data_IF_546004255813
#
_entry.id   IF_546004255813
#
_cell.length_a   1.000
_cell.length_b   1.000
_cell.length_c   1.000
_cell.angle_alpha   90.00
_cell.angle_beta   90.00
_cell.angle_gamma   90.00
#
_symmetry.space_group_name_H-M   'P 1'
#
loop_
_entity.id
_entity.type
_entity.pdbx_description
1 polymer ?
#
# COMPACT_ATOMS: atom_id res chain seq x y z
N UNK A 1 -37.67 -1.36 -20.11
CA UNK A 1 -37.15 -0.38 -20.90
C UNK A 1 -36.23 -1.03 -21.70
N UNK A 2 -35.00 -1.99 -21.20
CA UNK A 2 -34.30 -2.69 -21.84
C UNK A 2 -34.12 -3.76 -22.28
N UNK A 3 -35.21 -4.61 -21.53
CA UNK A 3 -35.14 -6.29 -21.76
C UNK A 3 -33.89 -6.67 -21.27
N UNK A 4 -32.99 -6.27 -20.43
CA UNK A 4 -32.17 -7.01 -19.90
C UNK A 4 -32.25 -7.64 -18.40
N UNK A 5 -31.61 -8.45 -17.73
CA UNK A 5 -31.28 -8.59 -16.50
C UNK A 5 -30.50 -7.37 -16.24
N UNK A 6 -30.28 -6.65 -14.80
CA UNK A 6 -29.82 -6.42 -13.64
C UNK A 6 -28.08 -6.68 -13.91
N UNK A 7 -27.83 -7.85 -13.45
CA UNK A 7 -26.93 -8.13 -13.73
C UNK A 7 -25.94 -8.22 -14.76
N UNK A 8 -26.53 -8.43 -16.02
CA UNK A 8 -26.04 -8.05 -17.10
C UNK A 8 -25.84 -6.93 -17.31
N UNK A 9 -26.45 -6.04 -16.95
CA UNK A 9 -26.90 -4.62 -17.73
C UNK A 9 -25.38 -4.08 -16.83
N UNK A 10 -25.30 -4.54 -15.51
CA UNK A 10 -24.45 -3.79 -14.62
C UNK A 10 -22.66 -4.42 -14.91
N UNK A 11 -22.82 -5.68 -15.51
CA UNK A 11 -21.25 -6.45 -16.22
C UNK A 11 -20.84 -5.36 -17.40
N UNK A 12 -22.42 -5.22 -18.27
CA UNK A 12 -21.60 -4.55 -19.52
C UNK A 12 -21.56 -3.13 -19.05
N UNK A 13 -21.89 -2.15 -18.12
CA UNK A 13 -21.44 -0.91 -17.71
C UNK A 13 -20.28 -0.54 -17.19
N UNK A 14 -19.83 -2.38 -16.67
CA UNK A 14 -18.31 -2.19 -16.05
C UNK A 14 -17.19 -2.17 -16.98
N UNK A 15 -17.75 -3.29 -18.03
CA UNK A 15 -17.00 -3.03 -19.70
C UNK A 15 -16.71 -1.69 -19.93
N UNK A 16 -17.81 -1.14 -20.38
CA UNK A 16 -17.72 0.53 -20.62
C UNK A 16 -17.72 1.51 -20.24
N UNK A 17 -17.78 1.55 -18.64
CA UNK A 17 -16.81 2.15 -18.02
C UNK A 17 -14.94 2.17 -17.74
N UNK A 18 -14.43 0.90 -18.07
CA UNK A 18 -12.51 0.83 -18.48
C UNK A 18 -12.34 1.47 -19.68
N UNK A 19 -12.91 1.41 -20.66
CA UNK A 19 -13.41 2.20 -22.00
C UNK A 19 -13.28 3.52 -21.73
N UNK A 20 -14.13 4.08 -21.04
CA UNK A 20 -14.73 5.14 -20.54
C UNK A 20 -13.38 6.49 -19.91
N UNK A 21 -13.21 5.71 -19.16
CA UNK A 21 -11.58 6.12 -18.21
C UNK A 21 -10.75 6.48 -19.22
N UNK A 22 -10.27 5.10 -20.25
CA UNK A 22 -9.27 5.39 -20.72
C UNK A 22 -9.19 6.33 -21.77
N UNK A 23 -10.61 7.23 -22.41
CA UNK A 23 -10.79 8.23 -23.41
C UNK A 23 -10.09 9.65 -22.06
N UNK A 24 -10.27 9.74 -21.31
CA UNK A 24 -9.89 10.53 -20.09
C UNK A 24 -7.99 10.78 -19.88
N UNK A 25 -7.51 9.49 -20.61
CA UNK A 25 -5.85 9.56 -20.16
C UNK A 25 -5.32 8.28 -18.98
N UNK A 26 -6.60 7.78 -18.42
CA UNK A 26 -6.56 7.40 -17.45
C UNK A 26 -5.60 5.71 -17.72
N UNK A 27 -6.27 5.74 -19.04
CA UNK A 27 -4.86 4.22 -19.81
C UNK A 27 -3.62 4.01 -19.54
N UNK A 28 -3.12 5.24 -19.32
CA UNK A 28 -1.42 5.30 -18.69
C UNK A 28 -1.27 4.99 -17.82
N UNK A 29 -2.16 5.22 -16.62
CA UNK A 29 -2.52 5.01 -15.23
C UNK A 29 -2.51 3.23 -15.09
N UNK A 30 -3.59 2.93 -15.26
CA UNK A 30 -3.76 1.89 -15.40
C UNK A 30 -2.68 0.68 -16.29
N UNK A 31 -2.09 1.21 -17.30
CA UNK A 31 -1.48 0.27 -17.63
C UNK A 31 0.09 0.00 -17.58
N UNK A 32 0.69 1.22 -16.39
CA UNK A 32 1.69 0.83 -15.63
C UNK A 32 1.51 0.35 -14.05
N UNK A 33 0.03 0.33 -13.65
CA UNK A 33 -0.36 -0.16 -12.15
C UNK A 33 0.42 -1.20 -11.99
N UNK A 34 0.20 -2.48 -12.65
CA UNK A 34 0.79 -3.75 -12.83
C UNK A 34 1.27 -4.23 -13.63
N UNK A 35 2.66 -4.96 -13.74
CA UNK A 35 3.37 -5.85 -14.68
C UNK A 35 2.19 -7.13 -14.95
N UNK A 36 1.95 -7.80 -13.88
CA UNK A 36 0.62 -8.62 -14.57
C UNK A 36 -0.71 -8.29 -13.94
N UNK A 37 -2.12 -8.98 -13.90
CA UNK A 37 -3.10 -8.89 -13.36
C UNK A 37 -3.25 -9.15 -12.12
N UNK A 38 -2.49 -9.82 -11.50
CA UNK A 38 -2.67 -9.82 -9.77
C UNK A 38 -1.98 -9.05 -9.49
N UNK A 39 -0.85 -8.17 -10.20
CA UNK A 39 -0.33 -6.85 -9.52
C UNK A 39 -0.67 -5.72 -9.27
N UNK A 40 -1.63 -5.52 -11.05
CA UNK A 40 -2.86 -4.89 -10.96
C UNK A 40 -3.70 -4.68 -9.62
N UNK A 41 -4.55 -5.94 -9.90
CA UNK A 41 -5.80 -5.84 -8.75
C UNK A 41 -4.74 -5.46 -7.06
N UNK A 42 -3.53 -6.00 -6.87
CA UNK A 42 -2.57 -5.52 -5.81
C UNK A 42 -3.12 -4.22 -5.43
N UNK A 43 -2.97 -3.56 -6.44
CA UNK A 43 -2.10 -1.80 -6.68
C UNK A 43 -3.77 -0.90 -6.62
N UNK A 44 -4.61 -1.68 -7.11
CA UNK A 44 -6.06 -0.69 -6.75
C UNK A 44 -6.18 0.03 -6.07
N UNK A 45 -5.86 -0.13 -4.36
CA UNK A 45 -6.09 0.14 -3.60
C UNK A 45 -4.98 1.51 -3.51
N UNK A 46 -4.13 1.17 -3.70
CA UNK A 46 -2.71 2.48 -3.76
C UNK A 46 -3.21 3.45 -5.08
N UNK A 47 -3.97 3.24 -5.82
CA UNK A 47 -4.56 3.94 -6.93
C UNK A 47 -6.02 4.84 -6.59
N UNK A 48 -6.68 3.87 -5.79
CA UNK A 48 -7.81 5.03 -5.51
C UNK A 48 -7.39 5.96 -3.88
N UNK A 49 -6.47 5.47 -3.72
CA UNK A 49 -5.48 6.64 -2.61
C UNK A 49 -5.33 7.65 -3.30
N UNK A 50 -4.20 7.56 -3.94
CA UNK A 50 -3.60 8.67 -5.37
C UNK A 50 -5.21 9.04 -5.49
N UNK A 51 -6.26 8.96 -6.53
CA UNK A 51 -7.52 9.28 -6.64
C UNK A 51 -8.33 10.39 -5.77
N UNK A 52 -7.87 9.99 -4.26
CA UNK A 52 -8.77 11.24 -3.41
C UNK A 52 -8.07 12.32 -3.26
N UNK A 53 -6.49 12.43 -3.70
CA UNK A 53 -6.37 13.79 -3.96
C UNK A 53 -6.99 14.79 -4.84
N UNK A 54 -7.39 14.25 -5.72
CA UNK A 54 -8.49 14.64 -6.63
C UNK A 54 -9.83 14.98 -6.71
N UNK A 55 -9.84 13.72 -5.63
CA UNK A 55 -11.69 13.32 -5.74
C UNK A 55 -11.64 12.93 -4.04
N UNK A 56 -11.42 14.06 -3.02
CA UNK A 56 -11.64 13.96 -1.88
C UNK A 56 -12.75 13.76 -1.25
N UNK A 57 -13.93 13.11 -1.95
CA UNK A 57 -15.42 12.83 -1.39
C UNK A 57 -15.47 11.38 -1.55
N UNK A 58 -14.42 10.70 -2.50
CA UNK A 58 -14.77 9.49 -3.28
C UNK A 58 -14.46 8.51 -1.83
N UNK A 59 -15.66 7.78 -1.99
CA UNK A 59 -15.92 6.18 -1.22
C UNK A 59 -15.33 5.01 -2.18
N UNK A 60 -13.84 5.03 -2.41
CA UNK A 60 -13.30 3.55 -3.25
C UNK A 60 -14.03 2.69 -2.29
N UNK A 61 -14.13 1.30 -2.95
CA UNK A 61 -13.96 -0.07 -2.86
C UNK A 61 -12.47 -0.29 -2.46
N UNK A 62 -12.55 -1.57 -1.43
CA UNK A 62 -11.36 -2.18 -1.59
C UNK A 62 -10.79 -3.56 -1.68
N UNK A 63 -9.72 -3.97 -2.24
CA UNK A 63 -9.52 -5.32 -3.47
C UNK A 63 -8.14 -5.55 -2.17
N UNK A 64 -8.72 -7.28 -1.89
CA UNK A 64 -7.16 -7.96 -1.19
C UNK A 64 -7.39 -9.19 -2.12
N UNK A 65 -6.12 -9.76 -2.37
CA UNK A 65 -5.78 -11.03 -3.13
C UNK A 65 -5.44 -12.01 -2.45
N UNK A 66 -6.05 -13.09 -2.12
CA UNK A 66 -5.52 -14.34 -1.34
C UNK A 66 -5.50 -15.49 -2.27
N UNK A 67 -4.47 -16.85 -1.85
CA UNK A 67 -5.30 -17.99 -2.46
C UNK A 67 -4.45 -18.19 -3.98
N UNK A 68 -3.18 -17.29 -3.99
CA UNK A 68 -2.55 -17.44 -5.44
C UNK A 68 -1.94 -18.50 -5.87
N UNK A 69 -2.02 -18.55 -7.24
CA UNK A 69 -1.82 -19.66 -8.01
C UNK A 69 -1.57 -19.33 -9.15
N UNK A 70 -0.55 -20.92 -10.07
CA UNK A 70 -0.62 -20.50 -11.12
C UNK A 70 -1.44 -20.05 -12.38
N UNK A 71 -2.71 -20.53 -11.57
CA UNK A 71 -4.16 -20.67 -12.09
C UNK A 71 -5.26 -20.00 -12.10
N UNK A 72 -4.98 -19.09 -10.96
CA UNK A 72 -5.74 -18.21 -10.74
C UNK A 72 -5.64 -17.41 -8.83
N UNK A 73 -6.29 -17.01 -8.30
CA UNK A 73 -6.58 -16.04 -7.09
C UNK A 73 -8.02 -16.04 -6.33
N UNK A 74 -7.94 -16.39 -5.35
CA UNK A 74 -9.02 -15.50 -4.81
C UNK A 74 -9.21 -14.24 -4.58
N UNK A 75 -9.94 -12.83 -4.43
CA UNK A 75 -10.77 -11.64 -4.49
C UNK A 75 -11.53 -11.24 -3.73
N UNK A 76 -10.85 -10.77 -2.97
CA UNK A 76 -12.02 -10.26 -1.42
C UNK A 76 -12.27 -8.63 -2.28
N UNK A 77 -13.61 -8.20 -2.01
CA UNK A 77 -14.23 -7.08 -2.65
C UNK A 77 -14.88 -6.44 -1.30
N UNK A 78 -14.26 -5.61 -0.87
CA UNK A 78 -14.99 -4.89 0.02
C UNK A 78 -15.46 -3.29 -0.21
N UNK A 79 -16.69 -3.13 -0.23
CA UNK A 79 -17.02 -1.81 -0.01
C UNK A 79 -18.45 -1.39 0.40
N UNK A 80 -18.55 0.02 0.66
CA UNK A 80 -19.67 0.64 1.04
C UNK A 80 -21.20 0.56 0.56
N UNK A 81 -20.50 0.51 -0.76
CA UNK A 81 -21.72 0.47 -1.64
C UNK A 81 -22.17 -1.12 -2.14
N UNK A 82 -24.02 -0.72 -2.48
CA UNK A 82 -24.61 -2.31 -2.41
C UNK A 82 -24.70 -2.17 -3.81
N UNK A 83 -25.09 -3.27 -5.05
CA UNK A 83 -25.23 -3.37 -5.99
C UNK A 83 -24.64 -3.57 -7.26
N UNK A 84 -22.88 -3.29 -6.39
CA UNK A 84 -21.72 -2.72 -7.60
C UNK A 84 -21.13 -4.37 -8.26
N UNK A 85 -21.34 -5.19 -7.01
CA UNK A 85 -21.12 -6.97 -7.44
C UNK A 85 -20.63 -7.21 -9.20
N UNK A 86 -21.32 -6.94 -10.15
CA UNK A 86 -21.62 -7.67 -11.16
C UNK A 86 -20.68 -6.21 -11.72
N UNK A 87 -20.62 -4.89 -11.69
CA UNK A 87 -19.64 -3.95 -11.86
C UNK A 87 -18.35 -4.08 -11.94
N UNK A 88 -18.14 -4.52 -10.96
CA UNK A 88 -17.33 -4.94 -10.64
C UNK A 88 -16.26 -5.82 -11.27
N UNK A 89 -17.15 -7.31 -11.40
CA UNK A 89 -16.73 -8.18 -12.61
C UNK A 89 -16.72 -7.76 -13.69
N UNK A 90 -17.46 -6.86 -14.29
CA UNK A 90 -17.41 -6.68 -15.47
C UNK A 90 -15.83 -5.56 -16.03
N UNK A 91 -15.56 -4.80 -15.19
CA UNK A 91 -14.44 -4.32 -14.72
C UNK A 91 -12.83 -4.95 -14.63
N UNK A 92 -12.86 -5.85 -14.04
CA UNK A 92 -11.79 -6.84 -13.69
C UNK A 92 -11.98 -7.60 -15.42
N UNK A 93 -12.29 -7.93 -15.45
CA UNK A 93 -12.77 -8.77 -16.85
C UNK A 93 -12.18 -7.92 -18.23
N UNK A 94 -12.58 -6.62 -18.61
CA UNK A 94 -12.36 -5.99 -19.13
C UNK A 94 -10.75 -5.43 -19.30
N UNK A 95 -10.05 -5.39 -18.08
CA UNK A 95 -9.11 -5.04 -17.95
C UNK A 95 -8.39 -6.28 -17.93
N UNK A 96 -8.78 -7.04 -17.93
CA UNK A 96 -7.53 -8.76 -17.72
C UNK A 96 -7.39 -8.36 -19.39
N UNK A 97 -9.00 -8.44 -20.45
CA UNK A 97 -8.37 -8.43 -21.59
C UNK A 97 -7.88 -7.62 -22.26
N UNK A 98 -8.02 -5.78 -22.39
CA UNK A 98 -7.53 -4.85 -22.68
C UNK A 98 -6.57 -4.75 -22.48
N UNK A 99 -5.92 -4.72 -21.04
CA UNK A 99 -4.35 -4.49 -20.95
C UNK A 99 -3.08 -5.50 -20.84
N UNK A 100 -3.58 -6.86 -20.51
CA UNK A 100 -2.94 -8.07 -20.18
C UNK A 100 -3.36 -8.90 -21.21
N UNK A 101 -4.34 -9.10 -22.14
CA UNK A 101 -5.13 -10.11 -23.30
C UNK A 101 -4.84 -11.22 -22.67
N UNK A 102 -5.65 -11.43 -21.31
CA UNK A 102 -6.12 -12.65 -20.88
C UNK A 102 -7.48 -12.63 -20.71
N UNK A 103 -8.23 -14.12 -21.26
CA UNK A 103 -9.16 -14.69 -20.32
C UNK A 103 -9.22 -14.36 -18.99
N UNK A 104 -10.70 -13.69 -18.48
CA UNK A 104 -10.26 -13.87 -17.17
C UNK A 104 -12.21 -14.95 -16.86
N UNK A 105 -11.82 -15.66 -15.80
CA UNK A 105 -13.30 -16.21 -15.46
C UNK A 105 -13.44 -15.58 -14.03
N UNK A 106 -14.75 -15.17 -13.84
CA UNK A 106 -14.88 -14.70 -12.68
C UNK A 106 -16.20 -15.56 -11.61
N UNK A 107 -16.01 -16.03 -10.74
CA UNK A 107 -17.29 -16.67 -9.89
C UNK A 107 -17.35 -15.79 -8.46
N UNK A 108 -18.67 -16.04 -8.38
CA UNK A 108 -19.48 -15.27 -6.86
C UNK A 108 -19.01 -16.37 -5.65
N UNK A 109 -18.44 -16.46 -5.00
CA UNK A 109 -18.21 -17.73 -4.20
C UNK A 109 -19.38 -17.36 -2.93
N UNK A 110 -19.03 -16.23 -2.78
CA UNK A 110 -19.89 -15.29 -1.50
C UNK A 110 -19.79 -14.24 -1.17
N UNK A 111 -21.30 -13.60 -1.10
CA UNK A 111 -21.95 -12.56 -0.71
C UNK A 111 -22.32 -12.23 0.65
N UNK A 112 -21.22 -10.84 1.55
CA UNK A 112 -21.89 -11.24 2.82
C UNK A 112 -22.31 -9.11 3.08
N UNK A 113 -22.92 -8.93 4.05
CA UNK A 113 -23.35 -7.69 4.80
C UNK A 113 -22.66 -7.69 6.04
N UNK A 114 -21.76 -7.45 5.95
CA UNK A 114 -21.04 -7.08 7.70
C UNK A 114 -21.63 -5.32 8.04
N UNK A 115 -22.11 -5.46 8.79
CA UNK A 115 -23.01 -3.96 9.51
C UNK A 115 -22.97 -3.04 8.18
N UNK A 116 -22.25 -2.12 7.62
CA UNK A 116 -22.71 -1.09 6.85
C UNK A 116 -21.44 -1.66 5.28
N UNK A 117 -20.66 -2.42 5.29
CA UNK A 117 -19.79 -2.93 4.24
C UNK A 117 -20.26 -4.47 3.73
N UNK A 118 -20.41 -4.30 2.58
CA UNK A 118 -20.70 -5.02 1.54
C UNK A 118 -19.01 -5.90 1.50
N UNK A 119 -19.11 -7.11 1.77
CA UNK A 119 -18.38 -8.35 1.76
C UNK A 119 -18.40 -9.01 0.81
N UNK A 120 -17.55 -9.20 -0.49
CA UNK A 120 -17.82 -10.16 -1.73
C UNK A 120 -16.26 -11.04 -1.65
N UNK A 121 -16.67 -12.43 -1.72
CA UNK A 121 -15.43 -13.10 -2.20
C UNK A 121 -15.73 -13.96 -3.50
N UNK A 122 -14.62 -13.33 -4.89
CA UNK A 122 -14.99 -13.38 -6.12
C UNK A 122 -13.36 -15.40 -6.48
N UNK A 123 -13.64 -16.03 -7.07
CA UNK A 123 -13.01 -16.76 -7.28
C UNK A 123 -12.29 -17.01 -8.64
N UNK A 124 -11.10 -15.68 -9.54
CA UNK A 124 -10.72 -15.67 -10.53
C UNK A 124 -9.81 -16.55 -10.28
N UNK A 125 -10.34 -17.19 -12.49
CA UNK A 125 -9.44 -18.22 -13.15
C UNK A 125 -8.86 -17.69 -13.96
N UNK A 126 -7.60 -17.71 -14.30
CA UNK A 126 -6.73 -17.07 -15.01
C UNK A 126 -5.27 -17.25 -15.46
N UNK A 127 -4.60 -17.68 -16.63
CA UNK A 127 -3.45 -17.90 -16.76
C UNK A 127 -2.19 -16.93 -15.52
N UNK A 128 -1.90 -17.44 -14.36
CA UNK A 128 -0.76 -16.23 -13.90
C UNK A 128 -0.01 -17.12 -13.69
N UNK A 129 0.94 -17.93 -14.39
CA UNK A 129 1.99 -18.63 -14.23
C UNK A 129 3.22 -17.76 -14.25
N UNK A 130 3.22 -16.46 -15.51
CA UNK A 130 4.12 -15.53 -15.31
C UNK A 130 4.41 -14.79 -13.90
N UNK A 131 3.65 -14.36 -12.90
CA UNK A 131 3.57 -13.95 -11.58
C UNK A 131 4.41 -15.01 -10.22
N UNK A 132 4.13 -16.71 -10.83
CA UNK A 132 5.01 -17.36 -10.26
C UNK A 132 6.33 -17.58 -10.35
N UNK A 133 6.25 -17.34 -12.06
CA UNK A 133 7.67 -17.18 -12.29
C UNK A 133 8.71 -16.60 -11.58
N UNK A 134 8.51 -15.37 -11.84
CA UNK A 134 8.87 -14.52 -10.99
C UNK A 134 8.81 -14.01 -9.38
N UNK A 135 7.78 -14.97 -8.68
CA UNK A 135 7.69 -15.04 -7.27
C UNK A 135 8.78 -15.84 -7.27
N UNK A 136 9.46 -17.24 -7.89
CA UNK A 136 9.76 -18.18 -7.63
C UNK A 136 11.49 -17.71 -7.72
N UNK A 137 11.43 -17.10 -9.12
CA UNK A 137 12.95 -16.23 -8.89
C UNK A 137 13.43 -15.07 -8.25
N UNK A 138 12.67 -14.18 -7.05
CA UNK A 138 12.64 -13.82 -6.35
C UNK A 138 12.93 -14.92 -4.47
N UNK A 139 12.27 -16.11 -4.58
CA UNK A 139 13.03 -17.19 -3.79
C UNK A 139 14.10 -17.64 -3.92
N UNK A 140 14.77 -17.77 -5.22
CA UNK A 140 15.82 -18.65 -5.19
C UNK A 140 17.15 -17.83 -4.43
N UNK A 141 17.19 -18.62 -3.22
CA UNK A 141 18.64 -18.53 -2.05
C UNK A 141 19.85 -18.35 -2.43
N UNK A 142 19.68 -17.04 -2.15
CA UNK A 142 21.52 -16.54 -1.85
C UNK A 142 21.09 -17.03 -0.25
N UNK A 143 22.08 -17.93 0.20
CA UNK A 143 22.14 -18.29 1.33
C UNK A 143 23.05 -17.30 2.64
N UNK A 144 23.10 -15.84 1.75
CA UNK A 144 23.75 -15.16 2.39
C UNK A 144 23.44 -13.60 1.66
N UNK A 145 22.69 -13.08 2.22
CA UNK A 145 22.65 -11.83 1.90
C UNK A 145 23.77 -10.71 1.98
N UNK A 146 24.15 -10.39 0.86
CA UNK A 146 25.54 -9.87 -0.14
C UNK A 146 25.91 -8.64 0.94
N UNK A 147 24.60 -8.34 1.93
CA UNK A 147 24.71 -6.78 2.93
C UNK A 147 24.34 -6.66 4.17
N UNK A 148 25.72 -6.33 5.21
CA UNK A 148 25.28 -6.68 6.23
C UNK A 148 23.85 -5.76 6.70
N UNK A 149 23.38 -5.65 7.93
CA UNK A 149 22.06 -5.74 8.46
C UNK A 149 22.46 -3.79 8.60
N UNK A 150 23.43 -3.85 9.29
CA UNK A 150 24.09 -2.36 9.60
C UNK A 150 23.87 -1.38 8.03
N UNK A 151 24.60 -1.94 6.73
CA UNK A 151 24.61 -1.18 5.71
C UNK A 151 22.95 -0.90 5.50
N UNK A 152 22.14 -1.47 5.66
CA UNK A 152 20.63 -1.61 5.34
C UNK A 152 19.92 -0.53 5.70
N UNK A 153 20.48 -0.31 7.20
CA UNK A 153 20.02 0.63 8.18
C UNK A 153 20.74 2.63 7.88
N UNK A 154 21.72 2.35 7.15
CA UNK A 154 22.76 3.62 6.87
C UNK A 154 21.51 3.49 5.57
N UNK A 155 21.44 3.31 4.47
CA UNK A 155 21.08 3.36 2.94
C UNK A 155 19.06 3.79 3.52
N UNK A 156 18.48 3.00 4.33
CA UNK A 156 17.27 3.41 4.81
C UNK A 156 16.72 4.14 6.02
N UNK A 157 17.29 5.58 6.05
CA UNK A 157 17.25 6.26 7.18
C UNK A 157 16.20 6.03 8.21
N UNK A 158 14.88 6.09 7.48
CA UNK A 158 13.16 5.97 8.27
C UNK A 158 12.94 4.78 8.04
N UNK A 159 13.86 3.60 7.77
CA UNK A 159 13.23 2.27 8.16
C UNK A 159 12.78 2.09 9.88
N UNK A 160 11.60 0.91 9.77
CA UNK A 160 11.09 0.48 11.29
C UNK A 160 11.40 -0.98 11.34
N UNK A 161 11.90 -1.48 12.12
CA UNK A 161 11.57 -2.88 12.53
C UNK A 161 11.12 -3.09 13.45
N UNK A 162 9.75 -3.97 13.69
CA UNK A 162 9.37 -4.71 14.47
C UNK A 162 8.88 -5.53 14.11
N UNK A 163 8.42 -6.64 15.63
CA UNK A 163 7.74 -8.05 16.00
C UNK A 163 6.60 -8.13 15.72
N UNK A 164 5.76 -9.54 15.85
CA UNK A 164 4.76 -9.65 15.86
C UNK A 164 4.22 -9.10 17.37
N UNK A 165 4.62 -8.92 18.09
CA UNK A 165 4.63 -8.12 19.58
C UNK A 165 4.23 -6.64 19.57
N UNK A 166 4.34 -5.99 18.21
CA UNK A 166 4.18 -4.44 18.06
C UNK A 166 5.49 -4.07 18.51
N UNK A 167 6.56 -4.54 18.90
CA UNK A 167 7.51 -3.97 19.65
C UNK A 167 8.79 -3.58 18.60
N UNK A 168 9.21 -2.74 18.43
CA UNK A 168 10.45 -2.16 17.27
C UNK A 168 11.66 -3.08 17.94
N UNK A 169 12.49 -2.73 17.30
CA UNK A 169 13.65 -4.18 17.31
C UNK A 169 14.68 -3.42 16.71
N UNK A 170 14.21 -2.50 15.76
CA UNK A 170 15.44 -2.04 15.01
C UNK A 170 14.69 -0.63 14.25
N UNK A 171 15.61 0.62 14.07
CA UNK A 171 15.32 1.71 13.41
C UNK A 171 16.62 2.69 12.57
N UNK A 172 16.03 2.89 11.25
CA UNK A 172 17.49 3.30 10.79
C UNK A 172 18.01 4.53 11.53
N UNK A 173 19.00 4.90 11.03
CA UNK A 173 19.60 5.90 11.74
C UNK A 173 19.26 7.55 11.73
N UNK A 174 18.14 8.02 11.02
CA UNK A 174 17.79 9.23 11.17
C UNK A 174 16.49 9.26 12.22
N UNK A 175 15.63 7.93 12.59
CA UNK A 175 14.64 7.61 13.25
C UNK A 175 15.75 7.72 14.60
N UNK A 176 16.79 6.76 14.41
CA UNK A 176 17.81 7.50 15.89
C UNK A 176 18.03 8.01 16.64
N UNK A 177 18.49 9.47 15.73
CA UNK A 177 18.66 10.69 15.94
C UNK A 177 17.60 11.08 16.46
N UNK A 178 16.23 10.99 15.74
CA UNK A 178 14.94 11.99 16.21
C UNK A 178 14.39 11.20 17.21
N UNK A 179 13.91 9.63 17.16
CA UNK A 179 13.17 8.86 18.37
C UNK A 179 14.05 8.00 18.91
N UNK A 180 15.18 8.63 19.75
CA UNK A 180 16.15 7.47 20.50
C UNK A 180 15.72 6.31 21.11
N UNK A 181 14.51 7.02 22.22
CA UNK A 181 13.76 6.02 22.48
C UNK A 181 12.60 5.01 22.10
N UNK A 182 12.25 5.07 20.99
CA UNK A 182 11.42 3.94 20.01
C UNK A 182 11.93 2.63 20.38
N UNK A 183 13.30 2.35 20.19
CA UNK A 183 13.71 0.75 20.24
C UNK A 183 13.43 0.27 21.56
N UNK A 184 12.54 -0.90 21.44
CA UNK A 184 12.66 -2.12 22.75
C UNK A 184 10.63 -1.43 23.01
N UNK A 185 10.11 -0.35 22.46
CA UNK A 185 8.91 0.17 22.74
C UNK A 185 7.98 -0.26 21.82
N UNK A 186 6.72 -0.29 21.96
CA UNK A 186 5.55 -0.81 21.19
C UNK A 186 5.62 0.68 20.15
N UNK A 187 5.25 -0.04 19.03
CA UNK A 187 5.46 0.78 17.81
C UNK A 187 3.85 1.84 18.17
N UNK A 188 2.90 1.51 18.36
CA UNK A 188 1.47 1.72 18.54
C UNK A 188 1.52 3.24 20.11
N UNK A 189 2.62 2.92 20.49
CA UNK A 189 3.06 4.36 21.78
C UNK A 189 3.08 5.46 21.22
N UNK A 190 4.27 5.11 19.81
CA UNK A 190 4.79 6.09 19.54
C UNK A 190 4.11 6.72 18.40
N UNK A 191 4.06 6.20 17.37
CA UNK A 191 3.06 6.06 16.37
C UNK A 191 1.43 5.90 16.27
N UNK A 192 0.33 6.79 15.30
CA UNK A 192 -0.75 6.43 14.52
C UNK A 192 -0.59 6.27 13.54
N UNK A 193 -1.70 5.14 13.42
CA UNK A 193 -1.57 4.89 11.86
C UNK A 193 -2.83 5.36 11.11
N UNK A 194 -2.31 6.26 10.32
CA UNK A 194 -3.34 7.51 9.58
C UNK A 194 -3.99 6.81 8.28
N UNK A 195 -2.88 5.78 7.62
CA UNK A 195 -3.75 4.72 6.26
C UNK A 195 -2.65 3.67 6.40
N UNK A 196 -3.25 2.38 6.00
CA UNK A 196 -4.94 2.99 5.94
C UNK A 196 -5.80 2.59 7.11
N UNK A 197 -6.98 3.51 6.95
CA UNK A 197 -7.93 3.08 8.26
C UNK A 197 -8.04 2.00 8.71
N UNK A 198 -7.39 1.66 9.44
CA UNK A 198 -7.48 0.26 10.17
C UNK A 198 -7.31 0.03 11.46
N UNK A 199 -7.40 -0.94 12.33
CA UNK A 199 -6.66 -1.44 13.54
C UNK A 199 -5.50 -0.87 13.35
N UNK A 200 -4.71 -0.88 14.55
CA UNK A 200 -3.01 -0.74 14.34
C UNK A 200 -2.65 -2.10 15.16
N UNK A 201 -2.54 -3.17 14.62
CA UNK A 201 -2.31 -4.45 14.69
C UNK A 201 -1.25 -5.26 13.86
N UNK A 202 -0.88 -6.30 14.21
CA UNK A 202 0.47 -6.39 13.41
C UNK A 202 -0.61 -7.58 12.47
N UNK A 203 -1.72 -8.42 12.37
CA UNK A 203 -2.45 -9.16 11.53
C UNK A 203 -2.81 -8.45 10.86
N UNK A 204 -4.10 -7.22 11.17
CA UNK A 204 -4.34 -6.28 9.86
C UNK A 204 -3.06 -6.03 8.95
N UNK A 205 -2.15 -5.28 9.52
CA UNK A 205 -0.86 -5.07 8.66
C UNK A 205 -0.56 -6.40 7.60
N UNK A 206 -0.34 -7.48 8.04
CA UNK A 206 -0.01 -8.62 7.07
C UNK A 206 -0.90 -8.78 6.40
N UNK A 207 -2.12 -8.49 6.48
CA UNK A 207 -3.18 -8.62 5.28
C UNK A 207 -3.46 -7.66 4.34
N UNK A 208 -2.30 -6.27 4.43
CA UNK A 208 -2.72 -5.41 3.45
C UNK A 208 -1.17 -5.07 3.26
N UNK A 209 -0.03 -6.05 3.27
CA UNK A 209 1.32 -5.78 3.21
C UNK A 209 1.24 -5.11 1.36
N UNK A 210 0.64 -4.82 0.71
CA UNK A 210 0.41 -3.90 -0.61
C UNK A 210 0.01 -2.80 -0.31
N UNK A 211 -0.60 -2.56 0.28
CA UNK A 211 -1.38 -0.73 0.97
C UNK A 211 -0.18 -0.25 1.28
N UNK A 212 -0.21 1.34 0.55
CA UNK A 212 0.97 2.32 1.62
C UNK A 212 0.28 2.80 2.71
N UNK A 213 1.13 2.51 3.80
CA UNK A 213 1.19 2.69 5.18
C UNK A 213 1.33 4.11 5.67
N UNK A 214 1.01 4.81 6.13
CA UNK A 214 0.90 6.32 6.23
C UNK A 214 1.19 6.19 8.38
N UNK A 215 2.32 6.35 8.67
CA UNK A 215 2.95 6.71 10.64
C UNK A 215 2.99 7.80 10.86
N UNK A 216 1.70 8.81 11.86
CA UNK A 216 2.54 9.58 12.27
C UNK A 216 2.66 9.81 13.42
N UNK A 217 3.52 10.27 14.24
CA UNK A 217 3.85 10.36 15.53
C UNK A 217 2.83 10.71 16.65
N UNK A 218 2.72 10.15 17.38
CA UNK A 218 1.78 10.63 18.58
C UNK A 218 2.00 11.86 19.08
N UNK A 219 3.10 12.66 19.56
CA UNK A 219 3.79 14.04 19.55
C UNK A 219 4.46 14.19 18.92
N UNK A 220 4.79 15.41 18.74
CA UNK A 220 5.67 16.32 17.74
C UNK A 220 7.05 15.88 18.43
N UNK A 221 7.95 15.76 17.17
CA UNK A 221 9.39 15.43 17.40
C UNK A 221 9.62 17.16 17.99
N UNK A 222 10.19 17.14 19.04
CA UNK A 222 10.99 18.44 19.43
C UNK A 222 12.39 18.27 18.81
N UNK A 223 12.75 19.35 18.29
CA UNK A 223 14.32 19.48 17.34
C UNK A 223 15.36 19.39 18.60
N UNK A 224 15.59 18.31 19.47
CA UNK A 224 16.80 18.32 20.19
C UNK A 224 18.55 18.83 19.47
N UNK A 225 18.32 19.69 18.93
CA UNK A 225 19.40 20.35 18.01
C UNK A 225 19.96 21.24 18.91
N UNK A 226 19.64 21.72 19.86
CA UNK A 226 20.24 23.10 20.75
C UNK A 226 20.66 22.14 21.89
N UNK A 227 20.68 21.05 22.67
CA UNK A 227 21.10 20.50 23.76
C UNK A 227 22.41 20.06 24.10
N UNK A 228 23.13 19.86 22.93
CA UNK A 228 24.55 19.58 22.22
C UNK A 228 25.54 20.78 22.24
N UNK A 229 24.91 21.57 21.38
CA UNK A 229 25.99 23.44 21.25
C UNK A 229 26.24 23.80 22.48
N UNK A 230 25.20 23.96 23.57
CA UNK A 230 25.40 24.19 24.84
C UNK A 230 26.54 24.02 25.83
N UNK A 231 26.60 22.94 25.53
CA UNK A 231 27.50 22.21 26.39
C UNK A 231 29.31 22.31 25.85
N UNK A 232 29.64 23.01 24.67
CA UNK A 232 30.53 22.96 24.05
C UNK A 232 31.08 24.52 24.26
N UNK A 233 30.12 25.52 24.67
CA UNK A 233 30.39 26.76 24.65
C UNK A 233 30.70 27.44 26.05
N UNK A 234 30.55 26.87 27.00
CA UNK A 234 30.98 26.63 28.64
C UNK A 234 32.10 26.48 28.80
N UNK A 235 32.87 26.03 27.59
CA UNK A 235 34.74 25.47 27.93
C UNK A 235 35.87 26.48 26.43
N UNK A 236 35.45 27.63 26.02
CA UNK A 236 36.48 28.43 25.82
C UNK A 236 36.07 30.12 25.99
N UNK A 237 37.46 30.21 27.19
CA UNK A 237 37.72 31.10 27.90
C UNK A 237 38.84 31.88 26.88
N UNK A 238 38.51 33.41 26.40
CA UNK A 238 39.49 34.07 25.81
C UNK A 238 40.06 33.69 24.20
N UNK A 239 39.26 34.76 23.11
CA UNK A 239 39.67 35.54 22.30
C UNK A 239 38.99 35.91 21.21
N UNK A 240 39.42 37.50 21.15
CA UNK A 240 38.67 38.71 19.95
C UNK A 240 37.73 37.74 18.30
N UNK A 241 36.90 38.92 18.10
CA UNK A 241 35.87 38.44 17.15
C UNK A 241 36.27 38.63 15.94
N UNK A 242 36.68 37.90 15.02
CA UNK A 242 36.99 38.22 13.43
C UNK A 242 35.89 37.87 12.69
N UNK A 243 35.73 39.17 11.52
CA UNK A 243 34.92 39.62 10.11
C UNK A 243 34.35 38.69 9.80
N UNK A 244 33.05 38.59 8.81
CA UNK A 244 32.66 38.63 7.34
C UNK A 244 32.42 36.99 6.78
N UNK A 245 31.67 36.42 6.41
CA UNK A 245 31.01 36.58 5.28
C UNK A 245 29.90 35.86 4.78
N UNK A 246 28.63 36.14 3.98
CA UNK A 246 27.71 35.85 3.85
C UNK A 246 28.13 35.54 2.20
N UNK A 247 26.96 34.06 2.24
CA UNK A 247 27.05 34.10 0.68
C UNK A 247 25.76 33.93 0.05
N UNK A 248 25.63 34.51 -1.18
CA UNK A 248 24.15 34.52 -2.23
C UNK A 248 23.80 32.88 -2.29
#
# INVERSE_FOLDING_TARGET
>A
VLGVSEREFMDRLGVYFVGFVGQYGYDRVLSVLGRHMRDFLNGLDNLHEYLKFSYPRMRAPSFICENETKQGLTLHYRSKRRGFVYYTMGQIREVARYFYHKEMHIELVREEILFDTVHVTFQLTFDNRAFTLASLAMTREEKHLPISAHVLFEIFPFCIVFGADMVVRSIGNSLMVILPELLGKKITAWFDLVRPLIAFKFQTILNRTNNIFELVTVDPVTERLDAQNEDLLLHDDGSEPEKSLRLK
#
